data_IF_024630396192
#
_entry.id   IF_024630396192
#
_cell.length_a   1.000
_cell.length_b   1.000
_cell.length_c   1.000
_cell.angle_alpha   90.00
_cell.angle_beta   90.00
_cell.angle_gamma   90.00
#
_symmetry.space_group_name_H-M   'P 1'
#
loop_
_entity.id
_entity.type
_entity.pdbx_description
1 polymer ?
#
# COMPACT_ATOMS: atom_id res chain seq x y z
N UNK A 1 32.23 38.93 -49.29
CA UNK A 1 30.46 38.90 -49.20
C UNK A 1 29.62 37.71 -48.90
N UNK A 2 30.04 36.59 -50.56
CA UNK A 2 29.49 35.02 -50.06
C UNK A 2 30.21 34.63 -48.72
N UNK A 3 31.26 34.63 -48.73
CA UNK A 3 31.79 33.92 -47.65
C UNK A 3 31.56 33.84 -46.41
N UNK A 4 31.63 35.48 -46.30
CA UNK A 4 30.83 35.61 -44.87
C UNK A 4 29.44 35.30 -44.30
N UNK A 5 28.42 35.20 -45.19
CA UNK A 5 27.15 34.97 -45.50
C UNK A 5 26.69 33.31 -45.10
N UNK A 6 27.97 32.53 -45.77
CA UNK A 6 27.92 31.47 -45.52
C UNK A 6 28.38 30.95 -44.20
N UNK A 7 28.95 31.47 -43.56
CA UNK A 7 29.87 31.61 -42.20
C UNK A 7 28.63 31.52 -41.26
N UNK A 8 27.53 32.72 -40.94
CA UNK A 8 26.55 33.23 -40.66
C UNK A 8 25.66 32.14 -40.68
N UNK A 9 25.29 31.54 -41.79
CA UNK A 9 24.34 30.66 -41.77
C UNK A 9 24.71 29.19 -41.23
N UNK A 10 26.13 28.85 -41.43
CA UNK A 10 26.09 27.90 -40.38
C UNK A 10 26.49 27.59 -38.86
N UNK A 11 26.48 29.09 -38.83
CA UNK A 11 26.32 29.49 -37.35
C UNK A 11 24.81 29.58 -36.77
N UNK A 12 23.77 29.94 -37.52
CA UNK A 12 22.13 29.96 -37.10
C UNK A 12 21.89 28.70 -37.32
N UNK A 13 22.67 27.28 -37.84
CA UNK A 13 22.24 25.96 -38.10
C UNK A 13 22.70 24.86 -37.11
N UNK A 14 23.88 25.39 -36.74
CA UNK A 14 24.45 25.49 -35.11
C UNK A 14 23.80 25.67 -33.86
N UNK A 15 23.36 26.45 -33.80
CA UNK A 15 22.72 26.85 -32.59
C UNK A 15 21.32 26.30 -32.49
N UNK A 16 20.43 26.08 -33.70
CA UNK A 16 19.15 25.04 -33.54
C UNK A 16 19.15 23.83 -33.60
N UNK A 17 20.41 23.22 -33.41
CA UNK A 17 20.92 21.65 -33.39
C UNK A 17 21.06 21.37 -31.54
N UNK A 18 21.00 22.84 -30.84
CA UNK A 18 21.25 22.33 -29.52
C UNK A 18 19.97 22.77 -28.71
N UNK A 19 19.04 23.07 -29.23
CA UNK A 19 17.45 22.49 -28.58
C UNK A 19 17.64 21.49 -28.28
N UNK A 20 17.87 20.66 -27.09
CA UNK A 20 18.06 19.78 -26.67
C UNK A 20 16.17 19.46 -26.09
N UNK A 21 15.68 17.44 -26.65
CA UNK A 21 14.87 17.18 -26.49
C UNK A 21 14.10 17.72 -24.81
N UNK A 22 13.90 18.79 -24.76
CA UNK A 22 12.44 19.16 -23.29
C UNK A 22 11.55 17.47 -24.00
N UNK A 23 11.79 16.81 -22.66
CA UNK A 23 10.45 16.00 -22.60
C UNK A 23 9.09 16.65 -22.66
N UNK A 24 8.46 16.42 -23.69
CA UNK A 24 7.29 17.29 -23.77
C UNK A 24 6.41 16.59 -22.91
N UNK A 25 6.05 17.37 -21.59
CA UNK A 25 4.90 17.28 -21.13
C UNK A 25 3.87 17.59 -21.89
N UNK A 26 3.01 16.55 -22.08
CA UNK A 26 1.69 16.46 -23.04
C UNK A 26 1.20 17.88 -22.51
N UNK A 27 0.54 18.63 -23.63
CA UNK A 27 0.13 20.13 -23.10
C UNK A 27 -1.48 20.11 -23.36
N UNK A 28 -2.02 18.64 -23.10
CA UNK A 28 -3.86 18.47 -22.84
C UNK A 28 -3.72 17.67 -21.05
N UNK A 29 -2.47 17.80 -20.23
CA UNK A 29 -2.64 17.86 -18.95
C UNK A 29 -2.19 18.44 -18.17
N UNK A 30 -1.97 19.73 -18.61
CA UNK A 30 -2.18 20.79 -17.51
C UNK A 30 -3.13 21.36 -16.92
N UNK A 31 -3.88 20.56 -16.44
CA UNK A 31 -4.89 20.97 -15.37
C UNK A 31 -5.12 22.22 -14.47
N UNK A 32 -3.42 22.35 -14.21
CA UNK A 32 -3.04 22.98 -13.34
C UNK A 32 -3.13 22.25 -11.58
N UNK A 33 -3.08 20.69 -11.54
CA UNK A 33 -3.47 20.13 -10.31
C UNK A 33 -2.02 19.23 -10.26
N UNK A 34 -1.65 18.89 -9.17
CA UNK A 34 -0.99 18.31 -8.96
C UNK A 34 -0.88 16.67 -9.24
N UNK A 35 -0.55 15.58 -9.94
CA UNK A 35 -0.57 14.28 -10.75
C UNK A 35 0.34 13.44 -9.65
N UNK A 36 -0.69 12.78 -9.37
CA UNK A 36 -0.26 11.59 -8.20
C UNK A 36 -1.09 10.45 -8.93
N UNK A 37 0.14 9.74 -8.38
CA UNK A 37 0.33 8.05 -8.92
C UNK A 37 0.45 7.31 -7.43
N UNK A 38 -0.65 6.18 -7.43
CA UNK A 38 -0.89 5.03 -6.32
C UNK A 38 -0.88 3.83 -6.80
N UNK A 39 0.16 2.81 -5.94
CA UNK A 39 0.09 1.37 -6.37
C UNK A 39 -2.13 1.06 -5.89
N UNK A 40 -1.84 0.77 -4.84
CA UNK A 40 -3.10 0.24 -4.11
C UNK A 40 -3.91 1.60 -3.49
N UNK A 41 -5.21 0.90 -2.83
CA UNK A 41 -6.58 1.62 -2.48
C UNK A 41 -5.60 2.92 -1.35
N UNK A 42 -5.17 2.18 -0.26
CA UNK A 42 -4.69 2.60 0.60
C UNK A 42 -3.81 4.56 0.67
N UNK A 43 -2.96 4.44 -0.15
CA UNK A 43 -1.96 5.58 -0.70
C UNK A 43 -2.85 6.38 -1.09
N UNK A 44 -4.00 5.61 -2.04
CA UNK A 44 -4.91 6.66 -2.87
C UNK A 44 -5.91 7.02 -2.17
N UNK A 45 -6.42 6.56 -1.03
CA UNK A 45 -7.68 7.70 -0.59
C UNK A 45 -6.30 8.19 0.40
N UNK A 46 -5.49 8.00 1.31
CA UNK A 46 -4.34 9.42 1.91
C UNK A 46 -4.33 10.09 0.87
N UNK A 47 -3.82 10.10 -0.44
CA UNK A 47 -3.14 11.75 -1.48
C UNK A 47 -4.89 12.27 -1.38
N UNK A 48 -6.00 11.15 -2.14
CA UNK A 48 -7.33 12.15 -1.77
C UNK A 48 -7.96 13.09 -0.96
N UNK A 49 -8.01 12.63 0.34
CA UNK A 49 -8.09 13.18 1.54
C UNK A 49 -6.97 13.98 2.34
N UNK A 50 -5.70 14.37 1.58
CA UNK A 50 -4.80 15.47 1.62
C UNK A 50 -4.65 16.01 0.46
N UNK A 51 -4.95 15.88 -0.68
CA UNK A 51 -4.80 16.91 -2.08
C UNK A 51 -6.21 17.48 -2.44
N UNK A 52 -7.14 16.63 -1.76
CA UNK A 52 -8.70 17.19 -2.44
C UNK A 52 -8.79 17.83 -3.64
N UNK A 53 -9.15 18.56 -4.53
CA UNK A 53 -9.42 19.14 -5.39
C UNK A 53 -8.67 19.93 -6.18
N UNK A 54 -7.26 20.01 -5.14
CA UNK A 54 -5.76 20.25 -5.66
C UNK A 54 -5.16 19.20 -6.68
N UNK A 55 -5.57 18.07 -6.53
CA UNK A 55 -4.52 17.00 -6.84
C UNK A 55 -5.89 15.76 -7.99
N UNK A 56 -4.73 15.44 -8.74
CA UNK A 56 -5.69 14.46 -9.68
C UNK A 56 -4.63 12.89 -9.65
N UNK A 57 -5.56 12.21 -8.69
CA UNK A 57 -4.61 11.16 -8.02
C UNK A 57 -5.43 9.48 -8.96
N UNK A 58 -4.32 9.08 -9.66
CA UNK A 58 -4.61 7.54 -10.66
C UNK A 58 -3.98 6.20 -9.69
N UNK A 59 -5.05 4.97 -9.21
CA UNK A 59 -4.33 4.07 -8.53
C UNK A 59 -4.12 3.19 -9.60
N UNK A 60 -3.09 2.43 -9.79
CA UNK A 60 -2.62 1.40 -10.92
C UNK A 60 -3.47 0.24 -10.39
N UNK A 61 -3.36 -0.21 -9.58
CA UNK A 61 -4.64 -1.48 -8.85
C UNK A 61 -5.89 -0.73 -9.31
N UNK A 62 -6.55 -2.04 -10.12
CA UNK A 62 -7.89 -1.77 -10.31
C UNK A 62 -8.66 -2.39 -8.92
N UNK A 63 -10.02 -1.79 -9.26
CA UNK A 63 -10.50 -2.16 -7.57
C UNK A 63 -11.29 -3.91 -8.32
N UNK A 64 -11.27 -4.50 -7.13
CA UNK A 64 -11.67 -5.68 -6.84
C UNK A 64 -10.21 -7.23 -7.42
N UNK A 65 -9.01 -6.08 -7.88
CA UNK A 65 -7.47 -6.77 -8.08
C UNK A 65 -6.81 -7.37 -7.15
N UNK A 66 -6.26 -8.07 -7.05
CA UNK A 66 -5.09 -8.87 -5.86
C UNK A 66 -4.09 -8.42 -5.94
N UNK A 67 -3.35 -7.80 -4.61
CA UNK A 67 -2.12 -6.84 -4.45
C UNK A 67 -1.14 -7.68 -4.98
N UNK A 68 -0.83 -8.99 -4.02
CA UNK A 68 0.32 -9.79 -4.04
C UNK A 68 0.93 -10.30 -5.55
N UNK A 69 -0.35 -9.94 -6.17
CA UNK A 69 -0.30 -10.81 -8.04
C UNK A 69 0.37 -9.64 -8.84
N UNK A 70 -0.01 -8.27 -8.42
CA UNK A 70 0.48 -6.99 -9.93
C UNK A 70 1.30 -6.95 -10.29
N UNK A 71 1.12 -6.75 -11.40
CA UNK A 71 2.11 -6.41 -12.12
C UNK A 71 2.18 -5.10 -13.04
N UNK A 72 3.10 -4.06 -13.06
CA UNK A 72 2.90 -3.11 -13.86
C UNK A 72 2.80 -3.37 -15.18
N UNK A 73 1.94 -2.71 -16.13
CA UNK A 73 1.78 -2.33 -17.63
C UNK A 73 2.06 -1.57 -18.12
N UNK A 74 2.84 -1.64 -19.21
CA UNK A 74 3.17 -0.35 -20.40
C UNK A 74 2.46 1.14 -19.85
N UNK A 75 0.79 1.13 -19.75
CA UNK A 75 0.66 1.91 -19.62
C UNK A 75 1.05 2.63 -17.65
N UNK A 76 1.01 1.64 -17.18
CA UNK A 76 1.50 2.05 -15.57
C UNK A 76 2.51 2.56 -15.28
N UNK A 77 3.66 2.38 -16.31
CA UNK A 77 4.78 2.49 -16.26
C UNK A 77 4.86 3.88 -17.28
N UNK A 78 3.92 4.60 -17.88
CA UNK A 78 3.74 5.55 -18.41
C UNK A 78 3.02 6.45 -17.72
N UNK A 79 2.28 6.32 -17.13
CA UNK A 79 1.90 7.05 -15.93
C UNK A 79 2.73 7.45 -14.56
N UNK A 80 3.28 6.33 -14.32
CA UNK A 80 4.57 7.22 -13.12
C UNK A 80 5.51 7.73 -13.67
N UNK A 81 5.92 7.50 -14.93
CA UNK A 81 6.82 8.37 -15.24
C UNK A 81 6.28 10.26 -15.96
N UNK A 82 4.79 10.20 -15.89
CA UNK A 82 4.36 11.63 -16.12
C UNK A 82 3.91 12.32 -14.74
N UNK A 83 3.94 11.40 -13.85
CA UNK A 83 3.48 12.22 -12.64
C UNK A 83 4.38 12.97 -11.52
N UNK A 84 3.83 13.72 -10.91
CA UNK A 84 4.50 14.67 -10.06
C UNK A 84 5.14 13.86 -8.65
N UNK A 85 4.15 12.95 -8.48
CA UNK A 85 4.16 12.29 -6.88
C UNK A 85 3.62 10.77 -7.70
N UNK A 86 4.94 9.73 -7.15
CA UNK A 86 4.63 8.86 -6.77
C UNK A 86 4.69 8.00 -5.48
N UNK A 87 3.54 7.64 -5.14
CA UNK A 87 3.36 6.72 -3.14
C UNK A 87 2.98 5.14 -4.17
N UNK A 88 4.10 4.38 -3.22
CA UNK A 88 4.15 3.02 -3.12
C UNK A 88 3.93 2.43 -1.60
N UNK A 89 3.74 1.19 -1.84
CA UNK A 89 4.13 0.76 -0.16
C UNK A 89 5.51 0.39 0.03
N UNK A 90 5.80 -0.38 -0.77
CA UNK A 90 7.06 -0.82 0.02
C UNK A 90 7.12 -2.48 -0.20
N UNK A 91 7.98 -3.03 0.21
CA UNK A 91 7.96 -4.65 0.36
C UNK A 91 8.01 -5.56 -0.82
N UNK A 92 7.58 -6.67 -0.25
CA UNK A 92 8.08 -7.78 -2.09
C UNK A 92 6.85 -7.52 -3.08
N UNK A 93 5.93 -6.92 -1.89
CA UNK A 93 4.60 -6.69 -3.56
C UNK A 93 5.22 -5.41 -4.70
N UNK A 94 5.73 -4.48 -3.83
CA UNK A 94 6.21 -3.71 -4.81
C UNK A 94 7.56 -3.99 -5.21
N UNK A 95 8.21 -4.98 -5.07
CA UNK A 95 9.58 -4.90 -5.34
C UNK A 95 10.16 -4.95 -7.26
N UNK A 96 8.91 -4.70 -7.79
CA UNK A 96 9.02 -4.33 -9.34
C UNK A 96 9.44 -2.65 -9.51
N UNK A 97 8.62 -2.33 -7.99
CA UNK A 97 9.16 -0.54 -8.55
C UNK A 97 10.23 0.27 -8.70
N UNK A 98 11.16 -0.83 -8.24
CA UNK A 98 13.14 -0.12 -8.47
C UNK A 98 12.98 -0.26 -9.73
N UNK A 99 12.79 -1.40 -10.39
CA UNK A 99 13.42 -1.84 -11.72
C UNK A 99 12.59 -0.64 -12.57
N UNK A 100 11.80 -0.30 -12.46
CA UNK A 100 10.55 0.84 -12.97
C UNK A 100 11.47 2.22 -12.76
N UNK A 101 11.66 2.90 -11.38
CA UNK A 101 12.01 3.77 -10.99
C UNK A 101 13.83 3.93 -11.95
N UNK A 102 14.21 2.80 -11.52
CA UNK A 102 15.87 3.12 -12.76
C UNK A 102 15.70 3.10 -14.48
N UNK A 103 14.26 3.31 -14.70
CA UNK A 103 13.96 3.58 -15.95
C UNK A 103 12.91 4.62 -16.30
N UNK A 104 12.73 5.91 -15.48
CA UNK A 104 12.04 6.61 -14.73
C UNK A 104 13.20 8.02 -15.64
N UNK A 105 13.15 8.51 -16.33
CA UNK A 105 13.72 9.97 -17.00
C UNK A 105 12.80 10.71 -16.21
N UNK A 106 12.46 11.30 -15.11
CA UNK A 106 11.84 12.69 -14.38
C UNK A 106 12.21 12.82 -13.03
N UNK A 107 13.36 13.94 -13.30
CA UNK A 107 14.36 14.28 -11.90
C UNK A 107 13.29 15.20 -11.66
N UNK A 108 12.10 15.67 -11.69
CA UNK A 108 11.16 16.22 -10.89
C UNK A 108 10.39 15.03 -10.07
N UNK A 109 9.66 14.20 -10.32
CA UNK A 109 9.11 13.05 -9.85
C UNK A 109 9.45 13.44 -8.36
N UNK A 110 8.58 13.14 -7.54
CA UNK A 110 8.88 12.95 -6.08
C UNK A 110 8.09 11.44 -5.52
N UNK A 111 9.25 10.56 -4.78
CA UNK A 111 8.38 9.24 -4.52
C UNK A 111 8.31 9.00 -2.80
N UNK A 112 7.11 8.53 -2.60
CA UNK A 112 7.18 8.48 -1.40
C UNK A 112 6.98 6.55 -0.90
N UNK A 113 7.69 6.05 -0.42
CA UNK A 113 7.09 4.83 0.12
C UNK A 113 6.39 4.98 1.44
N UNK A 114 5.88 4.61 1.27
CA UNK A 114 4.63 4.25 2.79
C UNK A 114 5.31 3.31 3.89
N UNK A 115 6.40 2.29 3.39
CA UNK A 115 7.46 1.97 5.07
C UNK A 115 7.95 2.60 5.40
N UNK A 116 8.59 3.29 4.85
CA UNK A 116 9.66 5.02 5.16
C UNK A 116 8.85 5.93 6.03
N UNK A 117 7.35 6.17 6.32
CA UNK A 117 7.41 6.77 7.30
C UNK A 117 6.98 6.50 7.88
N UNK A 118 6.75 5.34 8.82
CA UNK A 118 6.77 4.57 9.93
C UNK A 118 7.71 3.68 10.42
N UNK A 119 7.70 3.21 11.94
CA UNK A 119 8.38 2.23 12.72
C UNK A 119 7.79 1.01 12.54
N UNK A 120 8.93 -0.13 11.03
CA UNK A 120 8.54 -1.39 10.72
C UNK A 120 8.31 -2.30 12.05
N UNK A 121 7.37 -3.29 11.46
CA UNK A 121 7.63 -4.39 12.60
C UNK A 121 7.70 -5.74 11.27
N UNK A 122 8.58 -6.61 11.61
CA UNK A 122 8.35 -7.91 11.37
C UNK A 122 6.96 -8.61 11.34
N UNK A 123 7.12 -9.48 10.07
CA UNK A 123 6.16 -10.48 10.02
C UNK A 123 6.15 -11.63 10.42
N UNK A 124 4.98 -11.74 11.34
CA UNK A 124 5.24 -12.93 12.52
C UNK A 124 4.20 -13.70 12.00
N UNK A 125 4.44 -15.25 12.36
CA UNK A 125 3.95 -16.71 11.74
C UNK A 125 3.69 -17.50 13.31
N UNK A 126 2.07 -17.09 13.71
CA UNK A 126 1.80 -17.48 15.18
C UNK A 126 1.62 -18.81 14.66
N UNK A 127 1.25 -19.97 15.99
CA UNK A 127 1.10 -21.14 15.78
C UNK A 127 -0.41 -21.23 15.05
N UNK A 128 -0.11 -22.55 14.36
CA UNK A 128 -1.26 -22.91 13.38
C UNK A 128 -1.00 -22.36 12.02
N UNK A 129 -0.54 -21.38 12.09
CA UNK A 129 -0.46 -20.99 10.83
C UNK A 129 0.47 -21.74 9.84
N UNK A 130 0.02 -21.58 8.31
CA UNK A 130 0.74 -22.21 7.09
C UNK A 130 1.96 -21.37 7.03
N UNK A 131 3.36 -21.92 7.09
CA UNK A 131 4.35 -20.94 6.38
C UNK A 131 4.54 -21.41 5.40
N UNK A 132 4.88 -20.06 4.76
CA UNK A 132 5.19 -20.03 3.21
C UNK A 132 6.26 -20.64 3.20
N UNK A 133 6.91 -21.98 1.94
CA UNK A 133 8.05 -22.06 1.62
C UNK A 133 8.13 -21.29 0.39
N UNK A 134 8.70 -19.61 0.41
CA UNK A 134 9.78 -19.35 -0.69
C UNK A 134 10.15 -20.59 -0.88
N UNK A 135 10.35 -20.60 -2.62
CA UNK A 135 11.06 -21.40 -2.68
C UNK A 135 12.62 -20.94 -3.85
N UNK A 136 13.35 -20.16 -2.88
CA UNK A 136 14.54 -19.93 -3.09
C UNK A 136 15.25 -20.85 -3.25
N UNK A 137 15.67 -21.56 -4.26
CA UNK A 137 17.02 -22.49 -4.85
C UNK A 137 18.42 -21.68 -4.16
N UNK A 138 18.57 -20.89 -3.05
CA UNK A 138 19.81 -20.45 -2.31
C UNK A 138 21.02 -21.65 -1.72
N UNK A 139 21.85 -21.37 -1.81
CA UNK A 139 22.66 -21.79 -0.78
C UNK A 139 22.92 -21.77 0.25
N UNK A 140 22.75 -22.52 1.04
CA UNK A 140 23.27 -22.72 2.45
C UNK A 140 23.46 -21.61 3.99
N UNK A 141 23.63 -20.04 3.44
CA UNK A 141 24.41 -19.31 4.56
C UNK A 141 23.66 -18.29 4.82
N UNK A 142 22.59 -17.60 4.20
CA UNK A 142 21.56 -16.00 4.63
C UNK A 142 20.60 -17.08 5.86
N UNK A 143 20.94 -16.66 7.18
CA UNK A 143 19.74 -16.88 8.29
C UNK A 143 19.10 -16.04 7.93
N UNK A 144 18.07 -16.53 8.19
CA UNK A 144 16.09 -16.20 8.03
C UNK A 144 16.47 -14.77 8.31
N UNK A 145 16.38 -13.92 7.24
CA UNK A 145 16.18 -12.89 7.32
C UNK A 145 14.23 -12.64 7.23
N UNK A 146 14.22 -12.24 8.52
CA UNK A 146 12.88 -12.10 8.93
C UNK A 146 12.22 -10.90 8.19
N UNK A 147 11.36 -11.36 7.44
CA UNK A 147 10.30 -10.26 6.55
C UNK A 147 9.54 -9.31 6.78
N UNK A 148 9.73 -8.08 7.03
CA UNK A 148 9.06 -6.73 6.94
C UNK A 148 7.57 -6.95 6.35
N UNK A 149 6.65 -7.01 7.48
CA UNK A 149 4.92 -6.74 7.22
C UNK A 149 5.18 -5.30 6.52
N UNK A 150 4.54 -5.30 5.45
CA UNK A 150 4.11 -4.67 4.68
C UNK A 150 2.84 -3.37 5.05
N UNK A 151 2.26 -4.50 5.76
CA UNK A 151 0.36 -3.37 6.13
C UNK A 151 0.22 -2.59 6.71
N UNK A 152 1.47 -1.07 6.42
CA UNK A 152 1.75 -0.25 7.69
C UNK A 152 0.63 0.84 7.84
N UNK A 153 -0.53 1.01 6.91
CA UNK A 153 -1.18 1.68 6.91
C UNK A 153 -2.54 0.97 7.52
N UNK A 154 -2.80 -0.33 8.19
CA UNK A 154 -3.81 -0.94 9.01
C UNK A 154 -3.48 0.02 10.24
N UNK A 155 -2.82 0.33 10.76
CA UNK A 155 -2.48 0.81 12.06
C UNK A 155 -3.66 2.50 11.57
N UNK A 156 -4.55 3.33 12.75
CA UNK A 156 -4.98 4.56 12.20
C UNK A 156 -3.52 5.46 12.78
N UNK A 157 -2.75 5.37 13.59
CA UNK A 157 -1.12 6.07 13.79
C UNK A 157 -0.48 6.04 12.93
N UNK A 158 -0.37 4.86 12.16
CA UNK A 158 0.74 5.26 10.80
C UNK A 158 0.17 5.68 9.43
N UNK A 159 -1.40 5.19 9.79
CA UNK A 159 -1.86 5.98 8.53
C UNK A 159 -2.10 7.97 8.80
N UNK A 160 -2.04 8.14 10.07
CA UNK A 160 -1.80 9.67 10.34
C UNK A 160 0.09 9.80 9.81
N UNK A 161 0.58 9.23 10.39
CA UNK A 161 2.19 9.44 10.15
C UNK A 161 2.76 9.52 8.74
N UNK A 162 1.79 8.52 7.94
CA UNK A 162 1.55 8.75 6.15
C UNK A 162 1.08 10.10 5.66
N UNK A 163 0.13 10.20 6.50
CA UNK A 163 -0.85 11.91 5.76
C UNK A 163 -0.12 12.93 5.66
N UNK A 164 0.44 13.12 7.35
CA UNK A 164 1.75 14.37 7.53
C UNK A 164 3.02 14.10 6.05
N UNK A 165 3.80 12.87 5.72
CA UNK A 165 4.77 12.40 5.07
C UNK A 165 3.81 13.25 3.56
N UNK A 166 2.44 12.32 3.10
CA UNK A 166 2.08 13.68 1.88
C UNK A 166 1.96 14.50 1.82
N UNK A 167 1.44 15.32 3.46
CA UNK A 167 1.07 16.70 2.79
C UNK A 167 2.04 17.47 3.19
N UNK A 168 3.79 16.94 3.54
CA UNK A 168 4.53 18.06 3.53
C UNK A 168 5.80 17.51 1.83
N UNK A 169 5.39 16.53 1.40
CA UNK A 169 5.86 16.16 -0.04
C UNK A 169 5.10 16.81 -1.02
N UNK A 170 2.98 16.94 -0.78
CA UNK A 170 2.35 18.12 -1.75
C UNK A 170 2.54 19.72 -1.96
N UNK A 171 2.98 19.74 -0.83
CA UNK A 171 3.05 21.41 -0.32
C UNK A 171 4.50 21.56 -1.19
N UNK A 172 5.88 20.96 -1.03
CA UNK A 172 7.29 21.21 -1.55
C UNK A 172 6.91 21.20 -3.30
N UNK A 173 6.05 20.11 -3.72
CA UNK A 173 5.77 20.16 -4.77
C UNK A 173 4.86 21.17 -5.55
N UNK A 174 3.56 21.40 -4.44
CA UNK A 174 2.52 22.69 -5.52
C UNK A 174 2.88 23.36 -3.75
N UNK A 175 3.81 24.32 -3.92
CA UNK A 175 3.58 25.51 -3.01
C UNK A 175 2.46 26.78 -2.66
N UNK A 176 1.57 26.70 -3.97
CA UNK A 176 0.66 27.76 -4.20
C UNK A 176 -0.64 27.58 -3.52
N UNK A 177 -1.09 25.59 -3.24
CA UNK A 177 -1.91 24.62 -2.19
C UNK A 177 -1.40 24.63 -1.22
N UNK A 178 -0.16 25.07 -0.30
CA UNK A 178 0.46 24.17 0.59
C UNK A 178 -0.71 24.36 2.15
N UNK A 179 -1.12 25.47 1.97
CA UNK A 179 -2.09 25.60 3.11
C UNK A 179 -3.59 24.99 2.99
N UNK A 180 -3.99 24.87 2.02
CA UNK A 180 -5.14 23.56 1.72
C UNK A 180 -4.82 22.16 2.21
N UNK A 181 -3.77 22.02 1.60
CA UNK A 181 -2.96 20.34 2.23
C UNK A 181 -2.89 20.66 3.28
N UNK A 182 -2.42 21.78 4.53
CA UNK A 182 -1.93 21.92 5.45
C UNK A 182 -3.02 21.31 6.43
N UNK A 183 -4.37 22.05 5.80
CA UNK A 183 -5.78 22.39 6.54
C UNK A 183 -6.77 20.53 6.44
N UNK A 184 -7.05 20.36 5.16
CA UNK A 184 -7.33 18.82 4.87
C UNK A 184 -6.29 18.01 5.32
N UNK A 185 -4.94 17.72 5.72
CA UNK A 185 -4.29 16.91 6.56
C UNK A 185 -4.43 17.11 7.99
N UNK A 186 -4.84 18.19 8.69
CA UNK A 186 -5.13 18.52 9.92
C UNK A 186 -6.14 18.18 10.03
N UNK A 187 -7.39 17.90 9.34
CA UNK A 187 -8.58 17.45 9.52
C UNK A 187 -9.01 15.69 9.33
N UNK A 188 -8.23 15.03 8.74
CA UNK A 188 -8.22 14.56 8.19
C UNK A 188 -7.39 13.09 9.00
N UNK A 189 -6.46 13.87 9.81
CA UNK A 189 -5.83 13.32 11.19
C UNK A 189 -6.50 13.48 12.24
N UNK A 190 -7.21 14.44 12.56
CA UNK A 190 -8.43 14.49 13.39
C UNK A 190 -9.26 12.85 13.41
N UNK A 191 -9.53 12.79 12.28
CA UNK A 191 -10.43 11.85 12.11
C UNK A 191 -9.96 10.05 12.35
N UNK A 192 -8.53 10.42 12.02
CA UNK A 192 -7.60 9.27 12.44
C UNK A 192 -7.55 8.76 13.99
N UNK A 193 -7.19 9.99 14.48
CA UNK A 193 -6.54 9.63 16.29
C UNK A 193 -8.30 9.12 16.48
N UNK A 194 -9.43 10.34 16.39
CA UNK A 194 -10.61 9.69 16.83
C UNK A 194 -10.54 8.29 17.10
N UNK A 195 -10.42 7.62 15.35
CA UNK A 195 -10.59 6.01 15.16
C UNK A 195 -10.01 5.25 15.74
N UNK A 196 -8.60 5.54 16.06
CA UNK A 196 -7.47 5.21 16.84
C UNK A 196 -8.26 5.28 18.42
N UNK A 197 -8.59 5.97 18.91
CA UNK A 197 -9.14 5.84 20.25
C UNK A 197 -10.36 5.09 20.35
N UNK A 198 -11.34 5.21 19.00
CA UNK A 198 -12.49 4.20 18.96
C UNK A 198 -11.88 2.95 19.31
N UNK A 199 -11.14 2.37 18.58
CA UNK A 199 -10.65 1.23 18.72
C UNK A 199 -9.79 0.68 20.56
N UNK A 200 -9.04 1.68 20.60
CA UNK A 200 -9.08 1.47 21.77
C UNK A 200 -9.47 1.25 23.14
N UNK A 201 -10.77 2.22 22.86
CA UNK A 201 -11.82 1.79 24.05
C UNK A 201 -12.04 0.88 23.46
N UNK A 202 -12.90 -0.12 22.41
CA UNK A 202 -13.08 -1.23 22.20
C UNK A 202 -12.81 -2.56 22.09
N UNK A 203 -11.12 -2.51 22.23
CA UNK A 203 -10.12 -3.05 23.12
C UNK A 203 -10.06 -3.35 24.53
N UNK A 204 -10.24 -1.92 24.81
CA UNK A 204 -9.75 -2.24 26.69
C UNK A 204 -11.20 -2.56 27.03
N UNK A 205 -12.10 -2.47 26.64
CA UNK A 205 -13.42 -3.20 27.24
C UNK A 205 -13.77 -4.51 26.62
N UNK A 206 -13.02 -5.07 25.78
CA UNK A 206 -13.46 -6.28 25.30
C UNK A 206 -13.63 -7.46 26.43
N UNK A 207 -14.28 -8.44 26.01
CA UNK A 207 -13.98 -9.66 27.07
C UNK A 207 -13.29 -10.30 26.61
N UNK A 208 -12.81 -10.31 25.40
CA UNK A 208 -11.36 -11.07 24.66
C UNK A 208 -10.45 -10.28 23.80
N UNK A 209 -9.06 -10.51 23.85
CA UNK A 209 -8.03 -9.51 22.91
C UNK A 209 -7.98 -10.59 21.88
N UNK A 210 -7.97 -12.12 21.84
CA UNK A 210 -7.91 -12.72 20.90
C UNK A 210 -9.05 -13.04 19.47
N UNK A 211 -8.26 -12.83 18.15
CA UNK A 211 -9.22 -12.63 17.20
C UNK A 211 -8.66 -13.68 16.36
N UNK A 212 -9.68 -14.37 15.77
CA UNK A 212 -9.25 -15.34 14.42
C UNK A 212 -9.84 -14.78 12.98
N UNK A 213 -8.82 -15.02 12.25
CA UNK A 213 -8.99 -15.05 10.72
C UNK A 213 -8.67 -16.35 10.13
N UNK A 214 -10.09 -16.48 9.19
CA UNK A 214 -10.03 -17.42 8.31
C UNK A 214 -9.19 -17.34 7.00
N UNK A 215 -7.99 -16.45 6.93
CA UNK A 215 -7.60 -15.77 5.74
C UNK A 215 -6.10 -15.90 6.15
N UNK A 216 -5.38 -14.68 5.26
CA UNK A 216 -4.51 -14.20 5.45
C UNK A 216 -4.73 -13.41 6.68
N UNK A 217 -3.53 -12.77 7.08
CA UNK A 217 -3.33 -11.58 8.49
C UNK A 217 -2.65 -10.65 8.21
N UNK A 218 -3.12 -9.58 7.23
CA UNK A 218 -2.59 -8.08 7.30
C UNK A 218 -2.88 -7.38 7.98
N UNK A 219 -3.01 -7.67 9.26
CA UNK A 219 -3.25 -6.47 10.42
C UNK A 219 -2.66 -6.64 11.36
N UNK A 220 -0.97 -6.78 10.99
CA UNK A 220 0.26 -6.95 12.28
C UNK A 220 0.04 -5.54 12.83
N UNK A 221 -0.13 -4.39 12.32
CA UNK A 221 0.59 -3.27 13.01
C UNK A 221 -1.00 -2.72 13.97
N UNK A 222 -1.96 -3.42 13.25
CA UNK A 222 -3.53 -3.09 14.36
C UNK A 222 -3.39 -3.90 15.43
N UNK A 223 -2.92 -5.17 15.09
CA UNK A 223 -3.20 -6.12 16.62
C UNK A 223 -1.69 -5.51 17.28
N UNK A 224 -0.70 -5.00 17.20
CA UNK A 224 0.53 -4.28 17.22
C UNK A 224 -0.12 -3.13 18.84
N UNK A 225 -0.84 -2.53 17.65
CA UNK A 225 -1.20 -0.63 17.92
C UNK A 225 -2.14 -1.32 19.43
N UNK A 226 -3.04 -2.37 19.51
CA UNK A 226 -4.04 -2.53 20.56
C UNK A 226 -3.88 -3.89 21.27
N UNK A 227 -3.01 -4.41 21.60
CA UNK A 227 -2.14 -5.06 21.86
C UNK A 227 -3.23 -6.35 21.53
N UNK A 228 -3.57 -6.75 20.60
CA UNK A 228 -4.38 -8.12 20.26
C UNK A 228 -3.64 -9.46 20.16
N UNK A 229 -3.89 -10.59 20.51
CA UNK A 229 -3.19 -11.88 20.07
C UNK A 229 -4.60 -12.39 19.13
N UNK A 230 -3.72 -13.14 18.02
CA UNK A 230 -4.33 -13.74 16.75
C UNK A 230 -3.87 -14.78 16.36
N UNK A 231 -4.78 -15.40 15.47
CA UNK A 231 -4.52 -16.65 14.69
C UNK A 231 -5.42 -16.50 13.50
N UNK A 232 -4.89 -16.91 13.03
CA UNK A 232 -4.78 -17.10 11.08
C UNK A 232 -4.18 -18.67 10.29
N UNK A 233 -4.84 -18.38 9.15
CA UNK A 233 -4.65 -19.49 8.15
C UNK A 233 -3.14 -19.53 7.58
N UNK A 234 -2.52 -18.05 7.25
CA UNK A 234 -1.82 -17.63 6.63
C UNK A 234 -1.04 -15.89 6.95
N UNK A 235 0.19 -15.87 7.19
CA UNK A 235 0.49 -14.85 7.32
C UNK A 235 0.37 -13.71 6.07
N UNK A 236 0.67 -12.29 6.41
CA UNK A 236 -0.02 -10.94 5.77
C UNK A 236 0.29 -11.03 4.09
N UNK A 237 1.45 -11.43 3.83
CA UNK A 237 1.76 -11.17 2.50
C UNK A 237 1.99 -12.91 1.74
N UNK A 238 1.39 -14.01 2.28
CA UNK A 238 1.27 -15.20 1.62
C UNK A 238 0.29 -15.05 0.53
N UNK A 239 0.89 -15.85 -0.51
CA UNK A 239 0.31 -16.31 -1.85
C UNK A 239 -1.45 -17.31 -1.70
N UNK A 240 -2.25 -16.50 -2.05
CA UNK A 240 -3.64 -17.38 -1.96
C UNK A 240 -3.35 -18.81 -2.12
N UNK A 241 -2.81 -19.85 -1.20
CA UNK A 241 -2.97 -20.66 -1.34
C UNK A 241 -4.17 -21.54 -0.75
N UNK A 242 -4.50 -23.24 -1.16
CA UNK A 242 -5.29 -23.90 -0.48
C UNK A 242 -4.97 -24.26 1.06
N UNK A 243 -5.92 -23.97 2.41
CA UNK A 243 -5.16 -24.36 3.94
C UNK A 243 -4.76 -25.63 3.85
N UNK A 244 -3.78 -26.01 4.64
CA UNK A 244 -3.64 -27.61 4.92
C UNK A 244 -4.51 -28.02 5.62
N UNK A 245 -4.79 -29.35 5.45
CA UNK A 245 -5.85 -29.96 6.70
C UNK A 245 -5.24 -29.77 8.13
N UNK A 246 -4.02 -29.64 8.25
CA UNK A 246 -3.59 -29.01 9.29
C UNK A 246 -4.06 -27.99 10.07
N UNK A 247 -3.75 -26.95 9.66
CA UNK A 247 -4.44 -26.02 9.54
C UNK A 247 -5.64 -25.46 10.14
N UNK A 248 -6.40 -25.81 9.30
CA UNK A 248 -7.77 -26.27 9.40
C UNK A 248 -8.23 -26.64 10.56
N UNK A 249 -7.78 -27.88 11.00
CA UNK A 249 -7.92 -28.62 12.21
C UNK A 249 -7.41 -27.66 13.36
N UNK A 250 -6.32 -27.02 13.44
CA UNK A 250 -5.56 -26.37 14.31
C UNK A 250 -6.80 -25.48 14.61
N UNK A 251 -7.62 -24.62 13.70
CA UNK A 251 -8.22 -23.16 13.80
C UNK A 251 -9.42 -23.77 13.90
N UNK A 252 -10.28 -25.06 13.84
CA UNK A 252 -11.44 -25.37 14.26
C UNK A 252 -11.09 -25.29 15.68
N UNK A 253 -10.00 -26.69 16.61
CA UNK A 253 -10.00 -26.79 17.51
C UNK A 253 -9.70 -25.70 18.72
N UNK A 254 -8.97 -24.31 17.69
CA UNK A 254 -8.62 -23.42 18.75
C UNK A 254 -10.15 -22.28 19.09
N UNK A 255 -11.16 -22.43 17.78
CA UNK A 255 -12.63 -21.61 18.27
C UNK A 255 -12.91 -22.13 18.91
N UNK A 256 -13.20 -23.67 19.16
CA UNK A 256 -14.00 -24.55 20.31
C UNK A 256 -13.47 -24.14 21.59
N UNK A 257 -12.31 -24.55 21.42
CA UNK A 257 -11.56 -23.88 23.38
C UNK A 257 -11.85 -22.95 23.40
N UNK A 258 -11.11 -22.23 22.75
CA UNK A 258 -11.66 -20.72 23.38
C UNK A 258 -13.14 -19.80 23.67
N UNK A 259 -13.79 -20.43 22.78
CA UNK A 259 -15.33 -20.48 22.65
C UNK A 259 -15.25 -18.83 21.81
N UNK A 260 -14.54 -18.87 20.65
CA UNK A 260 -14.85 -17.73 19.94
C UNK A 260 -15.57 -17.78 19.05
N UNK A 261 -16.99 -16.17 18.90
CA UNK A 261 -18.22 -16.34 18.56
C UNK A 261 -18.04 -15.77 17.06
N UNK A 262 -16.77 -15.35 16.62
CA UNK A 262 -16.73 -14.55 15.47
C UNK A 262 -15.59 -15.40 14.95
N UNK A 263 -15.20 -16.04 13.42
CA UNK A 263 -14.10 -16.00 12.45
C UNK A 263 -14.07 -14.52 11.59
N UNK A 264 -13.41 -14.07 11.16
CA UNK A 264 -13.17 -13.05 10.60
C UNK A 264 -12.64 -13.55 8.77
N UNK A 265 -12.82 -12.61 7.85
CA UNK A 265 -12.45 -12.64 6.64
C UNK A 265 -11.68 -11.70 6.22
N UNK A 266 -11.06 -11.60 5.15
CA UNK A 266 -10.70 -10.21 4.85
C UNK A 266 -11.42 -10.41 2.91
N UNK A 267 -11.54 -8.48 2.53
CA UNK A 267 -11.82 -8.23 1.30
C UNK A 267 -11.47 -9.36 0.15
N UNK A 268 -12.34 -9.16 -0.51
CA UNK A 268 -12.00 -10.46 -2.02
C UNK A 268 -11.61 -11.86 -1.55
N UNK A 269 -11.82 -12.41 -0.30
CA UNK A 269 -12.34 -13.04 0.09
C UNK A 269 -13.17 -14.47 -0.98
N UNK A 270 -12.39 -15.64 -0.91
CA UNK A 270 -13.85 -16.56 -1.39
C UNK A 270 -14.29 -17.10 -0.31
N UNK A 271 -14.22 -16.94 1.15
CA UNK A 271 -14.52 -17.33 2.82
C UNK A 271 -14.68 -18.47 3.05
N UNK A 272 -14.19 -19.46 1.88
CA UNK A 272 -14.49 -21.01 2.10
C UNK A 272 -14.32 -21.25 3.24
N UNK A 273 -13.27 -20.84 3.66
CA UNK A 273 -12.22 -21.65 4.98
C UNK A 273 -13.18 -21.39 6.21
N UNK A 274 -13.56 -19.46 6.02
CA UNK A 274 -14.84 -19.30 7.26
C UNK A 274 -15.88 -20.24 7.29
N UNK A 275 -16.17 -20.52 6.37
CA UNK A 275 -17.45 -20.84 6.19
C UNK A 275 -17.50 -22.31 6.72
N UNK A 276 -15.92 -23.64 6.43
CA UNK A 276 -15.68 -24.58 7.20
C UNK A 276 -15.81 -24.68 8.22
N UNK A 277 -15.01 -23.48 8.78
CA UNK A 277 -15.14 -23.61 10.37
C UNK A 277 -16.16 -22.97 11.29
N UNK A 278 -16.70 -22.20 10.52
CA UNK A 278 -18.47 -21.78 11.56
C UNK A 278 -19.16 -22.79 11.77
N UNK A 279 -19.57 -24.16 10.08
CA UNK A 279 -20.27 -24.62 10.29
C UNK A 279 -19.61 -25.79 11.18
N UNK A 280 -18.40 -26.03 11.70
CA UNK A 280 -18.07 -26.95 12.65
C UNK A 280 -17.68 -26.39 13.69
N UNK A 281 -17.85 -25.30 14.02
CA UNK A 281 -17.95 -24.37 15.35
C UNK A 281 -19.37 -23.87 15.58
N UNK A 282 -19.86 -23.14 15.14
CA UNK A 282 -20.97 -22.50 15.17
C UNK A 282 -20.75 -20.93 15.54
N UNK A 283 -20.00 -20.73 15.33
CA UNK A 283 -18.84 -19.44 15.20
C UNK A 283 -19.86 -18.70 13.90
N UNK A 284 -19.55 -17.65 14.23
CA UNK A 284 -20.43 -16.46 12.91
C UNK A 284 -19.45 -16.03 12.06
N UNK A 285 -19.22 -16.11 10.37
CA UNK A 285 -18.56 -15.01 9.84
C UNK A 285 -18.67 -14.14 10.00
N UNK A 286 -17.66 -13.06 9.56
CA UNK A 286 -17.62 -11.37 9.60
C UNK A 286 -16.75 -10.98 8.89
N UNK A 287 -16.87 -9.85 7.65
CA UNK A 287 -15.54 -9.43 7.19
C UNK A 287 -15.03 -8.74 7.54
N UNK A 288 -13.64 -8.02 7.49
CA UNK A 288 -12.78 -7.21 7.89
C UNK A 288 -11.73 -6.59 7.02
N UNK A 289 -12.50 -4.96 6.80
CA UNK A 289 -11.91 -4.29 5.48
C UNK A 289 -10.51 -4.17 6.20
N UNK A 290 -9.59 -4.75 5.01
CA UNK A 290 -8.18 -4.18 5.59
C UNK A 290 -7.59 -2.87 4.37
N UNK A 291 -8.44 -2.62 3.44
CA UNK A 291 -7.90 -1.21 3.01
C UNK A 291 -6.69 -1.46 1.96
N UNK A 292 -6.33 -2.61 1.46
CA UNK A 292 -5.91 -3.09 0.18
C UNK A 292 -6.52 -2.66 -1.28
N UNK A 293 -7.52 -3.11 -1.21
CA UNK A 293 -8.34 -2.43 -2.13
C UNK A 293 -9.73 -2.46 -1.96
N UNK A 294 -11.07 -1.87 -3.44
CA UNK A 294 -12.02 -1.65 -3.19
C UNK A 294 -12.41 -2.75 -3.99
N UNK A 295 -14.12 -2.90 -3.43
CA UNK A 295 -14.90 -3.72 -4.75
C UNK A 295 -15.10 -2.92 -5.62
N UNK A 296 -14.98 -3.45 -7.04
CA UNK A 296 -16.06 -2.94 -7.93
C UNK A 296 -17.21 -2.27 -8.06
#
# INVERSE_FOLDING_TARGET
MRKILCALLSAVLAVSALSGCAVQKNPDADDGKLHVVTTIFAPYDFARQVGGDDVTVTMLLHPGCEVHSYEPTPKDIIAIRNADVFIYVGGESDAWVQTVLEGVDNPDLRVVTLMDCVELLHEETVEGMQAERHGHDHDEEDEDAEELDEHVWTSPRNAARICRKLCATFSAADSAHAAQYAQRCGDYVEQLDRLDAEFRDVVENAARKTVVFADRFPLRYFADAYGLDYYAAYPGCADAAEPSAATVAFLIDKVRAEGIPVVFTIELSNGKLADTICEATGAKKLEFATCHNVTA
#
